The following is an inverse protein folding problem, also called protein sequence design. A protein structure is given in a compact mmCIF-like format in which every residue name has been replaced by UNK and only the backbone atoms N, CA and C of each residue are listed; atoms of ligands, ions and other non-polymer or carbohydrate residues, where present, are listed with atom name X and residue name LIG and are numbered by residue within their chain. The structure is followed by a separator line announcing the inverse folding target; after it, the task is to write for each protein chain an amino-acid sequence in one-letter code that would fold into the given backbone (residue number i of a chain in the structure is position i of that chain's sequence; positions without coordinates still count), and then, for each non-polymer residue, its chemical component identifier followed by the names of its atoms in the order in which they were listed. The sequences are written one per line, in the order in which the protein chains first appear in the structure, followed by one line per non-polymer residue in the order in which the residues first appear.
data_IF_092119740031
#
_entry.id   IF_092119740031
#
_cell.length_a   1.000
_cell.length_b   1.000
_cell.length_c   1.000
_cell.angle_alpha   90.00
_cell.angle_beta   90.00
_cell.angle_gamma   90.00
#
_symmetry.space_group_name_H-M   'P 1'
#
loop_
_entity.id
_entity.type
_entity.pdbx_description
1 polymer ?
#
# COMPACT_ATOMS: atom_id res chain seq x y z
N UNK A 1 -6.65 -3.77 -22.37
CA UNK A 1 -6.31 -3.14 -21.22
C UNK A 1 -5.74 -3.65 -20.05
N UNK A 2 -4.62 -3.65 -19.29
CA UNK A 2 -4.09 -4.19 -18.02
C UNK A 2 -4.21 -3.38 -17.12
N UNK A 3 -5.69 -4.26 -16.19
CA UNK A 3 -5.53 -3.24 -15.05
C UNK A 3 -4.96 -3.51 -14.12
N UNK A 4 -4.37 -2.17 -13.15
CA UNK A 4 -3.37 -2.22 -12.14
C UNK A 4 -3.85 -2.84 -11.07
N UNK A 5 -2.88 -3.89 -10.48
CA UNK A 5 -3.30 -4.61 -9.44
C UNK A 5 -2.80 -3.95 -8.03
N UNK A 6 -3.61 -4.00 -6.89
CA UNK A 6 -2.62 -3.07 -5.96
C UNK A 6 -1.72 -3.93 -5.33
N UNK A 7 -0.74 -3.79 -5.10
CA UNK A 7 0.63 -4.74 -3.98
C UNK A 7 0.28 -4.98 -2.95
N UNK A 8 -0.42 -4.36 -2.00
CA UNK A 8 -1.06 -4.76 -0.76
C UNK A 8 -1.93 -6.11 -0.79
N UNK A 9 -3.47 -5.38 -1.16
CA UNK A 9 -4.77 -6.02 -1.08
C UNK A 9 -4.98 -6.93 -2.70
N UNK A 10 -3.83 -6.82 -3.41
CA UNK A 10 -4.04 -7.73 -4.61
C UNK A 10 -5.51 -7.26 -5.83
N UNK A 11 -6.15 -6.60 -5.55
CA UNK A 11 -6.91 -6.57 -5.96
C UNK A 11 -6.39 -5.62 -7.15
N UNK A 12 -7.60 -5.51 -8.23
CA UNK A 12 -7.87 -4.33 -8.97
C UNK A 12 -7.84 -3.21 -8.41
N UNK A 13 -7.53 -2.48 -9.12
CA UNK A 13 -7.25 -0.62 -8.97
C UNK A 13 -8.22 0.22 -9.70
N UNK A 14 -9.45 0.21 -8.91
CA UNK A 14 -10.42 1.12 -9.72
C UNK A 14 -10.41 2.41 -9.14
N UNK A 15 -9.74 2.86 -8.23
CA UNK A 15 -9.77 4.25 -8.36
C UNK A 15 -8.57 4.98 -8.66
N UNK A 16 -8.85 5.94 -9.33
CA UNK A 16 -8.10 6.51 -10.49
C UNK A 16 -7.22 7.73 -9.29
N UNK A 17 -7.59 7.92 -8.32
CA UNK A 17 -7.08 9.30 -7.21
C UNK A 17 -5.02 8.27 -6.93
N UNK A 18 -4.40 8.96 -7.51
CA UNK A 18 -2.73 8.95 -6.80
C UNK A 18 -2.83 9.08 -5.52
N UNK A 19 -1.73 8.32 -4.67
CA UNK A 19 -1.23 8.82 -3.43
C UNK A 19 -1.33 9.89 -2.91
N UNK A 20 -0.26 10.47 -4.13
CA UNK A 20 0.17 11.66 -3.99
C UNK A 20 -1.21 12.72 -3.41
N UNK A 21 -1.95 12.78 -4.25
CA UNK A 21 -3.48 13.61 -4.28
C UNK A 21 -3.85 13.36 -2.90
N UNK A 22 -4.06 11.83 -2.14
CA UNK A 22 -4.73 11.78 -1.07
C UNK A 22 -3.78 12.72 -0.04
N UNK A 23 -2.37 12.35 -0.53
CA UNK A 23 -1.47 12.95 0.91
C UNK A 23 -1.41 13.96 1.03
N UNK A 24 -1.70 15.23 -0.71
CA UNK A 24 -1.93 16.30 -0.40
C UNK A 24 -2.95 17.09 0.25
N UNK A 25 -4.11 16.29 0.37
CA UNK A 25 -5.28 16.87 0.95
C UNK A 25 -5.08 16.76 2.61
N UNK A 26 -4.47 14.87 2.69
CA UNK A 26 -4.59 14.57 3.83
C UNK A 26 -3.32 16.22 5.15
N UNK A 27 -2.51 16.34 4.57
CA UNK A 27 -1.19 17.57 5.23
C UNK A 27 -2.47 18.81 4.87
N UNK A 28 -3.22 19.23 4.74
CA UNK A 28 -3.87 20.22 4.94
C UNK A 28 -4.80 20.12 6.68
N UNK A 29 -4.97 18.94 7.44
CA UNK A 29 -5.09 18.99 8.46
C UNK A 29 -4.93 18.48 9.25
N UNK A 30 -3.24 18.35 8.87
CA UNK A 30 -2.45 17.77 10.16
C UNK A 30 -1.81 19.09 10.84
N UNK A 31 -1.68 18.56 12.38
CA UNK A 31 -0.42 19.49 13.30
C UNK A 31 1.14 19.87 12.46
N UNK A 32 1.45 20.96 12.81
CA UNK A 32 2.70 20.79 11.87
C UNK A 32 3.95 19.88 12.56
N UNK A 33 3.31 19.53 13.68
CA UNK A 33 4.15 17.68 14.67
C UNK A 33 4.16 16.95 13.22
N UNK A 34 2.63 16.50 13.26
CA UNK A 34 2.20 15.61 12.63
C UNK A 34 2.57 15.78 11.18
N UNK A 35 2.62 16.83 10.64
CA UNK A 35 3.19 17.09 9.08
C UNK A 35 4.55 16.52 8.69
N UNK A 36 5.69 16.61 10.03
CA UNK A 36 7.13 16.04 9.66
C UNK A 36 7.21 14.69 9.28
N UNK A 37 6.20 13.97 10.63
CA UNK A 37 6.29 12.25 10.62
C UNK A 37 5.45 11.85 8.93
N UNK A 38 4.43 12.62 9.10
CA UNK A 38 3.34 12.27 7.62
C UNK A 38 4.04 12.26 6.32
N UNK A 39 5.05 13.02 6.15
CA UNK A 39 5.88 13.66 4.89
C UNK A 39 7.18 12.06 4.98
N UNK A 40 7.62 11.93 6.31
CA UNK A 40 8.04 10.74 6.24
C UNK A 40 7.77 9.36 5.63
N UNK A 41 6.60 9.16 5.78
CA UNK A 41 5.46 8.26 5.93
C UNK A 41 5.56 8.14 4.44
N UNK A 42 4.88 9.04 3.83
CA UNK A 42 4.21 8.96 2.61
C UNK A 42 5.39 8.84 1.82
N UNK A 43 6.55 9.55 1.85
CA UNK A 43 8.01 9.15 1.26
C UNK A 43 7.90 8.18 1.16
N UNK A 44 8.11 7.28 2.74
CA UNK A 44 8.65 5.85 3.01
C UNK A 44 7.75 4.83 1.71
N UNK A 45 6.29 5.26 2.08
CA UNK A 45 5.06 4.63 1.52
C UNK A 45 5.79 4.54 -0.11
N UNK A 46 5.89 5.42 -0.98
CA UNK A 46 6.24 6.32 -2.30
C UNK A 46 7.41 4.96 -2.57
N UNK A 47 8.66 5.12 -2.37
CA UNK A 47 9.94 4.57 -1.96
C UNK A 47 9.55 2.91 -2.62
N UNK A 48 8.59 2.50 -1.21
CA UNK A 48 8.63 0.96 -1.19
C UNK A 48 7.68 0.05 -2.03
N UNK A 49 6.93 0.99 -2.88
CA UNK A 49 5.42 0.72 -3.61
C UNK A 49 5.61 1.35 -4.97
N UNK A 50 7.00 2.00 -5.43
CA UNK A 50 7.17 2.58 -6.40
C UNK A 50 7.51 1.42 -7.90
N UNK A 51 6.81 1.80 -9.15
CA UNK A 51 6.62 1.34 -9.86
C UNK A 51 7.21 1.72 -11.19
N UNK A 52 7.84 1.51 -12.00
CA UNK A 52 8.62 1.81 -13.30
C UNK A 52 7.13 1.60 -14.49
N UNK A 53 6.34 0.43 -14.42
CA UNK A 53 5.71 0.61 -15.26
C UNK A 53 4.70 1.58 -15.47
N UNK A 54 4.15 1.81 -16.45
CA UNK A 54 2.76 2.73 -16.40
C UNK A 54 1.32 2.54 -16.11
N UNK A 55 1.04 2.78 -14.86
CA UNK A 55 -0.02 1.46 -14.30
C UNK A 55 -1.53 2.68 -14.36
N UNK A 56 -1.50 3.71 -14.63
CA UNK A 56 -2.61 4.38 -14.11
C UNK A 56 -2.43 5.73 -14.41
N UNK A 57 -3.20 6.79 -15.21
CA UNK A 57 -3.45 8.12 -14.96
C UNK A 57 -4.20 9.08 -13.66
N UNK A 58 -4.00 9.58 -12.85
CA UNK A 58 -4.52 10.29 -11.57
C UNK A 58 -5.71 11.25 -12.26
N UNK A 59 -7.04 10.95 -12.01
CA UNK A 59 -7.94 11.98 -12.65
C UNK A 59 -7.80 13.56 -11.98
N UNK A 60 -7.27 13.71 -10.82
CA UNK A 60 -7.10 14.77 -9.96
C UNK A 60 -6.40 15.65 -10.55
N UNK A 61 -4.67 15.34 -10.42
CA UNK A 61 -3.62 15.91 -11.16
C UNK A 61 -3.40 15.39 -12.46
N UNK A 62 -3.71 14.50 -13.13
CA UNK A 62 -3.36 13.93 -14.64
C UNK A 62 -1.88 13.91 -14.77
N UNK A 63 -1.32 13.58 -13.70
CA UNK A 63 0.14 12.79 -13.70
C UNK A 63 -0.18 11.02 -13.99
N UNK A 64 1.37 10.53 -13.92
CA UNK A 64 1.00 8.97 -14.51
C UNK A 64 1.59 8.57 -12.53
N UNK A 65 0.31 7.97 -12.07
CA UNK A 65 0.55 7.25 -10.92
C UNK A 65 1.86 5.81 -10.68
N UNK A 66 2.98 6.27 -10.40
CA UNK A 66 4.04 5.91 -10.20
C UNK A 66 4.04 4.56 -8.88
N UNK A 67 2.91 4.33 -8.08
CA UNK A 67 2.57 3.90 -7.07
C UNK A 67 1.46 2.68 -7.77
N UNK A 68 1.78 1.51 -7.43
CA UNK A 68 0.55 0.10 -7.91
C UNK A 68 -0.07 0.12 -6.31
N UNK A 69 -0.85 1.30 -6.12
CA UNK A 69 -1.68 0.55 -4.80
C UNK A 69 -2.77 1.36 -4.28
N UNK A 70 -4.22 0.57 -4.11
CA UNK A 70 -5.39 1.66 -3.94
C UNK A 70 -5.16 2.74 -3.21
N UNK A 71 -6.66 3.54 -3.47
CA UNK A 71 -6.47 4.65 -2.07
C UNK A 71 -6.99 3.70 -1.07
N UNK A 72 -7.64 2.99 -1.11
CA UNK A 72 -8.37 2.26 -0.04
C UNK A 72 -6.65 1.70 0.82
N UNK A 73 -6.01 1.23 0.72
CA UNK A 73 -5.06 0.43 1.25
C UNK A 73 -3.86 2.02 1.80
N UNK A 74 -3.78 2.23 0.95
CA UNK A 74 -2.74 3.87 1.14
C UNK A 74 -3.60 4.64 2.35
N UNK A 75 -4.96 4.72 2.53
CA UNK A 75 -5.75 5.34 3.66
C UNK A 75 -5.47 4.17 4.82
N UNK A 76 -5.27 2.79 4.78
CA UNK A 76 -5.55 2.36 5.64
C UNK A 76 -3.70 2.41 6.81
N UNK A 77 -2.77 2.56 5.78
CA UNK A 77 -1.79 2.65 5.97
C UNK A 77 -1.43 3.67 6.95
N UNK A 78 -2.01 4.76 6.32
CA UNK A 78 -2.09 6.39 7.05
C UNK A 78 -2.71 6.23 8.48
N UNK A 79 -3.78 5.61 8.09
CA UNK A 79 -4.84 5.59 9.32
C UNK A 79 -4.21 5.01 10.51
N UNK A 80 -3.06 3.95 10.35
CA UNK A 80 -2.47 3.01 11.19
C UNK A 80 -1.23 3.98 11.23
N UNK A 81 -0.82 4.46 10.94
CA UNK A 81 0.60 5.91 11.49
C UNK A 81 -0.28 6.67 12.29
N UNK A 82 -1.23 7.25 12.20
CA UNK A 82 -1.89 8.51 12.37
C UNK A 82 -2.73 8.09 13.92
N UNK A 83 -3.32 6.81 14.00
CA UNK A 83 -3.76 5.87 15.25
C UNK A 83 -2.93 5.76 16.42
N UNK A 84 -1.78 5.68 15.94
CA UNK A 84 -0.51 5.75 17.07
C UNK A 84 -0.23 6.59 18.08
N UNK A 85 -0.35 8.11 17.35
CA UNK A 85 -0.41 10.09 18.22
C UNK A 85 -1.67 10.42 18.17
N UNK A 86 -2.46 10.77 17.41
CA UNK A 86 -4.00 10.93 17.69
C UNK A 86 -5.06 10.34 16.69
N UNK A 87 -5.56 9.59 17.84
CA UNK A 87 -6.88 8.29 17.56
C UNK A 87 -7.90 9.42 16.84
N UNK A 88 -8.36 10.13 17.89
CA UNK A 88 -9.45 11.18 17.09
C UNK A 88 -9.28 11.94 16.14
N UNK A 89 -8.07 12.43 15.84
CA UNK A 89 -7.67 13.08 14.01
C UNK A 89 -7.72 11.37 13.06
N UNK A 90 -7.00 10.39 13.44
CA UNK A 90 -7.34 9.21 12.78
C UNK A 90 -8.54 8.42 12.11
N UNK A 91 -9.22 8.66 13.41
CA UNK A 91 -10.70 8.19 12.93
C UNK A 91 -12.05 9.76 12.44
N UNK A 92 -11.43 9.99 12.55
CA UNK A 92 -12.42 11.70 11.74
C UNK A 92 -12.07 11.48 10.30
N UNK A 93 -10.91 11.34 9.53
CA UNK A 93 -9.69 10.87 8.69
C UNK A 93 -10.57 9.42 7.86
N UNK A 94 -10.16 8.20 8.78
CA UNK A 94 -11.44 6.99 8.35
C UNK A 94 -12.46 7.26 7.60
N UNK A 95 -13.33 7.85 8.56
CA UNK A 95 -14.79 8.45 7.99
C UNK A 95 -15.19 8.98 6.47
N UNK A 96 -13.55 10.06 5.83
CA UNK A 96 -13.72 10.21 4.59
C UNK A 96 -13.37 8.76 3.59
N UNK A 97 -12.80 8.06 4.04
CA UNK A 97 -11.83 6.93 3.34
C UNK A 97 -12.64 5.71 3.35
N UNK A 98 -14.15 5.86 3.72
CA UNK A 98 -15.14 4.88 3.94
C UNK A 98 -15.73 4.90 2.12
N UNK A 99 -15.68 6.08 1.75
CA UNK A 99 -15.99 6.20 0.33
C UNK A 99 -14.86 5.56 -0.82
N UNK A 100 -14.02 5.38 -0.39
CA UNK A 100 -12.84 4.33 -0.57
C UNK A 100 -12.76 2.89 -0.65
N UNK A 101 -14.02 2.31 0.27
CA UNK A 101 -14.15 0.84 0.59
C UNK A 101 -14.59 0.37 -0.62
N UNK A 102 -13.86 -1.02 -1.05
CA UNK A 102 -14.31 -1.50 -2.37
C UNK A 102 -15.57 -2.55 -1.99
N UNK A 103 -16.14 -2.63 -3.30
CA UNK A 103 -17.55 -3.50 -2.90
C UNK A 103 -17.13 -5.09 -2.78
N UNK A 104 -16.47 -5.11 -3.21
CA UNK A 104 -16.09 -6.76 -2.52
C UNK A 104 -14.72 -6.64 -1.39
N UNK A 105 -15.57 -7.33 -0.31
CA UNK A 105 -14.59 -7.78 1.12
C UNK A 105 -13.89 -6.22 1.70
N UNK A 106 -14.10 -6.94 3.01
CA UNK A 106 -13.00 -6.06 4.33
C UNK A 106 -11.93 -7.13 4.29
N UNK A 107 -10.89 -6.60 3.02
CA UNK A 107 -9.87 -7.63 3.02
C UNK A 107 -8.86 -6.96 4.39
N UNK A 108 -8.70 -8.47 5.02
CA UNK A 108 -8.02 -9.61 6.16
C UNK A 108 -6.60 -8.63 5.69
N UNK A 109 -6.18 -7.49 4.79
CA UNK A 109 -4.52 -7.12 4.68
C UNK A 109 -4.11 -6.76 5.59
N UNK A 110 -3.33 -7.33 6.57
CA UNK A 110 -2.34 -7.12 7.67
C UNK A 110 -1.60 -5.47 7.79
N UNK A 111 -2.00 -4.74 8.09
CA UNK A 111 -1.36 -3.13 7.99
C UNK A 111 0.64 -3.49 7.31
N UNK A 112 1.27 -2.95 6.69
CA UNK A 112 2.49 -3.27 6.77
C UNK A 112 3.38 -2.85 8.21
N UNK A 113 2.74 -2.10 8.67
CA UNK A 113 3.61 -2.28 10.33
C UNK A 113 3.47 -3.39 10.91
N UNK A 114 2.93 -4.59 10.39
CA UNK A 114 2.51 -5.47 11.54
C UNK A 114 3.93 -6.79 10.92
N UNK A 115 4.10 -6.49 9.05
CA UNK A 115 4.39 -7.38 8.53
C UNK A 115 6.42 -6.71 8.62
N UNK A 116 6.67 -6.94 9.75
CA UNK A 116 8.22 -5.90 9.44
C UNK A 116 9.06 -6.38 8.33
N UNK A 117 9.89 -5.48 8.10
CA UNK A 117 10.91 -4.90 6.89
C UNK A 117 12.00 -6.46 6.74
N UNK A 118 11.37 -7.56 6.04
CA UNK A 118 11.81 -8.39 5.87
C UNK A 118 11.75 -8.24 3.83
N UNK A 119 12.47 -8.40 3.21
CA UNK A 119 12.60 -8.73 2.22
C UNK A 119 12.12 -9.81 1.08
N UNK A 120 10.92 -9.68 1.35
CA UNK A 120 10.42 -10.88 0.88
C UNK A 120 10.19 -10.72 -0.74
N UNK A 121 10.13 -11.33 -1.32
CA UNK A 121 9.57 -11.43 -3.01
C UNK A 121 8.21 -12.13 -3.18
N UNK A 122 7.59 -11.97 -3.95
CA UNK A 122 6.40 -12.09 -4.54
C UNK A 122 6.74 -13.22 -5.90
N UNK A 123 6.22 -14.46 -6.09
CA UNK A 123 6.32 -14.41 -7.40
C UNK A 123 5.59 -16.71 -7.54
N UNK A 124 6.00 -17.18 -7.70
CA UNK A 124 6.40 -18.63 -8.17
C UNK A 124 7.77 -19.25 -7.37
N UNK A 125 7.59 -20.26 -6.30
CA UNK A 125 8.21 -20.56 -5.38
C UNK A 125 8.80 -22.02 -6.82
N UNK A 126 10.51 -21.98 -6.90
CA UNK A 126 11.36 -22.52 -7.82
C UNK A 126 11.27 -24.09 -7.52
N UNK A 127 10.74 -24.32 -6.12
CA UNK A 127 10.79 -25.75 -5.82
C UNK A 127 9.40 -26.29 -5.66
N UNK A 128 8.30 -26.15 -5.28
CA UNK A 128 7.25 -26.45 -5.52
C UNK A 128 6.15 -26.06 -6.72
N UNK A 129 7.23 -24.89 -7.47
CA UNK A 129 5.77 -24.22 -8.43
C UNK A 129 4.74 -23.20 -8.08
N UNK A 130 4.33 -23.11 -7.09
CA UNK A 130 3.44 -22.88 -5.98
C UNK A 130 3.64 -21.35 -5.85
N UNK A 131 2.82 -20.53 -6.22
CA UNK A 131 2.68 -18.80 -6.10
C UNK A 131 2.66 -18.41 -4.34
N UNK A 132 3.59 -17.94 -4.08
CA UNK A 132 3.60 -17.28 -2.48
C UNK A 132 4.05 -16.08 -2.51
N UNK A 133 3.63 -15.61 -1.47
CA UNK A 133 3.96 -13.79 -1.37
C UNK A 133 4.91 -13.88 0.05
N UNK A 134 5.72 -14.82 0.01
CA UNK A 134 7.13 -14.96 1.15
C UNK A 134 7.67 -15.46 0.72
N UNK A 135 7.95 -15.45 -0.50
CA UNK A 135 9.65 -15.78 -1.52
C UNK A 135 10.90 -14.94 -0.48
N UNK A 136 11.88 -16.05 0.00
CA UNK A 136 12.99 -15.29 0.52
C UNK A 136 14.06 -16.51 -0.96
N UNK A 137 15.12 -15.93 -0.72
CA UNK A 137 16.77 -16.30 -1.56
C UNK A 137 17.41 -17.58 -0.74
N UNK A 138 17.21 -18.57 -1.45
CA UNK A 138 18.02 -19.74 -0.52
C UNK A 138 19.07 -19.72 -1.87
N UNK A 139 19.89 -20.83 -1.53
CA UNK A 139 21.04 -20.98 -2.93
C UNK A 139 20.79 -21.40 -3.87
N UNK A 140 19.60 -22.40 -3.90
CA UNK A 140 19.06 -23.02 -4.91
C UNK A 140 17.81 -22.13 -6.18
N UNK A 141 17.63 -20.64 -5.43
CA UNK A 141 16.21 -20.18 -5.63
C UNK A 141 15.35 -19.54 -5.09
N UNK A 142 14.75 -18.62 -5.54
CA UNK A 142 13.55 -18.17 -4.19
C UNK A 142 12.32 -19.10 -3.88
N UNK A 143 12.59 -19.70 -2.80
CA UNK A 143 11.93 -20.70 -2.32
C UNK A 143 10.67 -20.02 -1.50
N UNK A 144 9.48 -20.84 -0.77
CA UNK A 144 8.57 -20.16 0.01
C UNK A 144 8.43 -20.65 1.32
N UNK A 145 7.42 -20.34 2.46
CA UNK A 145 7.48 -20.85 3.81
C UNK A 145 7.40 -22.47 3.39
N UNK A 146 6.68 -22.97 3.04
CA UNK A 146 6.05 -24.35 3.39
C UNK A 146 7.27 -24.98 2.80
N UNK A 147 8.21 -24.85 1.79
CA UNK A 147 9.81 -25.73 0.82
C UNK A 147 10.53 -25.48 1.96
N UNK A 148 10.64 -24.58 3.28
CA UNK A 148 11.41 -24.60 3.96
C UNK A 148 11.57 -25.18 5.00
N UNK A 149 10.12 -25.88 5.61
CA UNK A 149 9.94 -26.61 6.97
C UNK A 149 10.21 -28.27 6.05
#
# INVERSE_FOLDING_TARGET
MNLAVCKICKEPIWNFLCVDCIARNTRKFLSDGLKKDFNHFHRKFVENFYSHHDHTFCLKCRHNNNVTICPYCYAKEMFSMLSSREPILAKRMWRFTTLLKHPYRESDARTITELGNKKSAYGMCDECGECSELLERADNGWVCEDCRE
#
